data_IF_259314397222
#
_entry.id   IF_259314397222
#
_cell.length_a   1.000
_cell.length_b   1.000
_cell.length_c   1.000
_cell.angle_alpha   90.00
_cell.angle_beta   90.00
_cell.angle_gamma   90.00
#
_symmetry.space_group_name_H-M   'P 1'
#
loop_
_entity.id
_entity.type
_entity.pdbx_description
1 polymer ?
#
# COMPACT_ATOMS: atom_id res chain seq x y z
N UNK A 1 -0.95 12.18 28.58
CA UNK A 1 0.29 12.48 29.55
C UNK A 1 0.21 12.39 30.93
N UNK A 2 -0.91 13.16 31.07
CA UNK A 2 -1.37 13.33 32.61
C UNK A 2 -1.38 12.27 33.52
N UNK A 3 -1.84 10.87 33.60
CA UNK A 3 -1.97 9.83 33.86
C UNK A 3 -0.41 9.37 34.21
N UNK A 4 0.31 9.22 32.87
CA UNK A 4 1.65 8.98 33.05
C UNK A 4 2.55 9.80 34.29
N UNK A 5 2.56 11.25 33.97
CA UNK A 5 2.84 12.30 35.29
C UNK A 5 2.15 11.77 36.56
N UNK A 6 1.28 11.22 36.44
CA UNK A 6 0.57 10.96 38.14
C UNK A 6 1.21 9.96 38.74
N UNK A 7 1.18 8.99 37.87
CA UNK A 7 2.34 7.72 38.12
C UNK A 7 3.98 7.76 38.42
N UNK A 8 4.16 8.95 38.14
CA UNK A 8 5.94 9.14 38.37
C UNK A 8 6.57 8.22 37.48
N UNK A 9 6.16 7.76 36.17
CA UNK A 9 6.93 7.01 34.88
C UNK A 9 8.31 7.24 35.03
N UNK A 10 8.83 8.53 34.89
CA UNK A 10 10.20 8.60 35.07
C UNK A 10 11.19 8.21 36.03
N UNK A 11 10.56 7.97 37.42
CA UNK A 11 11.21 7.80 38.97
C UNK A 11 10.64 5.99 39.10
N UNK A 12 9.32 6.03 38.97
CA UNK A 12 8.33 5.02 39.08
C UNK A 12 8.47 3.65 37.96
N UNK A 13 8.59 2.62 37.72
CA UNK A 13 8.42 1.68 36.39
C UNK A 13 7.59 0.78 36.87
N UNK A 14 6.31 0.67 36.09
CA UNK A 14 5.73 -0.25 36.40
C UNK A 14 5.17 -1.30 35.00
N UNK A 15 4.53 -2.53 34.61
CA UNK A 15 4.48 -3.44 33.59
C UNK A 15 3.20 -2.61 33.06
N UNK A 16 2.09 -1.73 33.78
CA UNK A 16 1.40 -1.13 33.35
C UNK A 16 1.38 0.02 33.07
N UNK A 17 2.05 0.75 33.21
CA UNK A 17 2.98 2.31 32.44
C UNK A 17 3.45 1.83 31.14
N UNK A 18 4.24 0.91 30.88
CA UNK A 18 4.67 0.27 29.85
C UNK A 18 4.13 0.06 28.77
N UNK A 19 3.10 -1.09 29.39
CA UNK A 19 1.84 -1.33 28.33
C UNK A 19 1.28 0.37 27.35
N UNK A 20 1.00 1.00 28.81
CA UNK A 20 0.61 2.50 28.02
C UNK A 20 1.16 3.08 27.21
N UNK A 21 2.37 3.01 27.41
CA UNK A 21 3.30 4.10 26.51
C UNK A 21 3.48 3.12 25.42
N UNK A 22 3.47 1.71 25.39
CA UNK A 22 3.85 0.79 24.24
C UNK A 22 2.52 0.96 22.72
N UNK A 23 1.25 1.23 23.85
CA UNK A 23 -0.06 1.43 22.99
C UNK A 23 -0.16 3.02 22.66
N UNK A 24 -0.01 3.87 23.49
CA UNK A 24 0.53 5.01 23.07
C UNK A 24 1.52 5.79 22.01
N UNK A 25 2.54 4.84 21.59
CA UNK A 25 3.18 5.04 20.71
C UNK A 25 2.53 4.64 19.36
N UNK A 26 2.03 3.19 19.46
CA UNK A 26 1.74 2.58 18.36
C UNK A 26 0.76 3.53 18.22
N UNK A 27 -0.63 4.08 18.81
CA UNK A 27 -1.51 4.93 18.10
C UNK A 27 -1.20 6.22 17.62
N UNK A 28 -0.32 7.39 18.07
CA UNK A 28 1.11 7.74 17.44
C UNK A 28 1.42 7.77 15.99
N UNK A 29 2.00 6.53 16.18
CA UNK A 29 2.99 5.99 14.74
C UNK A 29 2.08 6.06 13.87
N UNK A 30 0.57 5.39 14.00
CA UNK A 30 -0.30 5.38 12.88
C UNK A 30 -1.21 6.75 12.56
N UNK A 31 -1.13 7.70 13.91
CA UNK A 31 -1.41 9.31 13.61
C UNK A 31 -0.35 9.37 12.63
N UNK A 32 0.77 9.52 12.06
CA UNK A 32 1.83 9.78 11.33
C UNK A 32 2.04 11.10 12.65
N UNK A 33 2.10 11.10 13.95
CA UNK A 33 2.31 11.64 14.84
C UNK A 33 3.91 11.83 14.92
N UNK A 34 4.64 12.31 15.58
CA UNK A 34 6.39 12.33 16.01
C UNK A 34 6.03 12.00 17.69
N UNK A 35 6.71 10.39 17.18
CA UNK A 35 6.68 9.80 18.38
C UNK A 35 8.16 8.97 18.86
N UNK A 36 8.72 9.38 18.12
CA UNK A 36 10.54 9.24 18.20
C UNK A 36 11.42 9.36 19.65
N UNK A 37 11.02 10.33 20.05
CA UNK A 37 11.42 10.65 21.74
C UNK A 37 10.59 9.69 22.61
N UNK A 38 9.61 9.74 22.61
CA UNK A 38 8.57 8.60 22.98
C UNK A 38 9.23 7.33 23.28
N UNK A 39 9.89 7.06 21.99
CA UNK A 39 10.22 5.14 21.63
C UNK A 39 11.31 5.45 22.62
N UNK A 40 12.31 6.44 22.65
CA UNK A 40 14.02 5.99 23.22
C UNK A 40 13.20 6.20 24.62
N UNK A 41 12.42 7.10 25.60
CA UNK A 41 11.84 7.22 26.66
C UNK A 41 12.09 5.97 27.17
N UNK A 42 10.75 5.34 26.34
CA UNK A 42 10.20 3.98 26.40
C UNK A 42 11.14 2.96 26.22
N UNK A 43 11.92 2.82 25.21
CA UNK A 43 12.71 2.17 25.50
C UNK A 43 13.98 1.71 26.75
N UNK A 44 14.20 2.99 27.39
CA UNK A 44 14.61 3.07 28.63
C UNK A 44 14.33 2.56 29.97
N UNK A 45 13.06 2.68 30.12
CA UNK A 45 12.26 2.35 30.60
C UNK A 45 12.32 1.20 31.00
N UNK A 46 11.92 0.30 29.89
CA UNK A 46 11.81 -0.91 29.06
C UNK A 46 12.90 -1.91 29.41
N UNK A 47 14.20 -1.20 29.40
CA UNK A 47 15.81 -1.75 30.00
C UNK A 47 16.08 -1.52 31.70
N UNK A 48 15.11 -0.08 32.45
CA UNK A 48 15.39 -0.21 33.46
C UNK A 48 14.48 -1.57 34.02
N UNK A 49 13.21 -2.12 33.65
CA UNK A 49 12.87 -3.24 33.98
C UNK A 49 13.36 -4.43 33.65
N UNK A 50 14.24 -4.64 32.98
CA UNK A 50 14.96 -5.82 32.71
C UNK A 50 14.20 -6.48 31.20
N UNK A 51 13.05 -5.66 30.38
CA UNK A 51 12.25 -6.47 29.15
C UNK A 51 12.88 -6.70 28.23
N UNK A 52 14.76 -6.28 28.22
CA UNK A 52 15.41 -6.87 27.37
C UNK A 52 15.67 -8.03 27.41
N UNK A 53 16.21 -8.89 28.39
CA UNK A 53 16.39 -10.08 28.62
C UNK A 53 15.26 -11.25 28.87
N UNK A 54 15.67 -12.13 28.41
CA UNK A 54 14.65 -13.08 27.93
C UNK A 54 14.26 -13.49 29.49
N UNK A 55 12.93 -13.50 29.71
CA UNK A 55 11.62 -14.05 31.09
C UNK A 55 12.59 -15.27 31.25
N UNK A 56 12.69 -15.81 30.24
CA UNK A 56 12.83 -17.48 30.72
C UNK A 56 14.35 -17.54 31.51
N UNK A 57 14.83 -16.43 31.88
CA UNK A 57 15.60 -16.46 32.65
C UNK A 57 15.62 -15.74 34.12
N UNK A 58 13.94 -15.71 34.35
CA UNK A 58 14.00 -15.54 35.33
C UNK A 58 12.96 -15.93 35.74
N UNK A 59 12.24 -16.47 37.33
CA UNK A 59 11.41 -17.45 38.06
C UNK A 59 10.06 -16.56 37.66
N UNK A 60 9.50 -16.25 36.77
CA UNK A 60 8.62 -15.78 36.30
C UNK A 60 7.30 -16.64 35.81
N UNK A 61 6.19 -16.36 36.68
CA UNK A 61 5.24 -16.52 36.13
C UNK A 61 4.84 -16.56 34.40
N UNK A 62 4.05 -17.21 33.28
CA UNK A 62 3.51 -17.32 32.23
C UNK A 62 3.24 -16.11 32.08
N UNK A 63 2.54 -15.18 32.49
CA UNK A 63 1.99 -14.31 32.31
C UNK A 63 2.22 -13.30 32.44
N UNK A 64 3.59 -13.14 33.39
CA UNK A 64 4.16 -11.85 33.96
C UNK A 64 5.72 -12.31 32.81
N UNK A 65 5.72 -13.37 32.30
CA UNK A 65 6.63 -13.76 31.35
C UNK A 65 6.61 -13.33 29.52
N UNK A 66 4.96 -13.33 29.22
CA UNK A 66 4.61 -13.11 28.20
C UNK A 66 4.12 -11.65 28.25
N UNK A 67 4.08 -10.60 29.09
CA UNK A 67 3.67 -9.33 28.99
C UNK A 67 5.25 -8.10 29.03
N UNK A 68 5.95 -8.85 29.46
CA UNK A 68 7.14 -8.37 29.30
C UNK A 68 7.48 -8.73 27.91
N UNK A 69 7.44 -9.95 27.38
CA UNK A 69 7.91 -10.57 26.21
C UNK A 69 7.24 -9.77 24.83
N UNK A 70 5.51 -9.45 24.95
CA UNK A 70 5.20 -8.75 24.32
C UNK A 70 5.49 -7.35 24.27
N UNK A 71 5.33 -6.44 25.41
CA UNK A 71 6.04 -5.30 25.61
C UNK A 71 7.62 -5.04 24.73
N UNK A 72 8.30 -5.72 25.25
CA UNK A 72 9.69 -5.72 24.19
C UNK A 72 9.15 -5.87 22.51
N UNK A 73 8.91 -6.58 22.54
CA UNK A 73 8.65 -7.24 20.97
C UNK A 73 7.82 -5.89 20.13
N UNK A 74 6.97 -5.42 20.94
CA UNK A 74 5.98 -4.26 20.17
C UNK A 74 7.29 -3.07 19.90
N UNK A 75 7.63 -2.69 21.48
CA UNK A 75 8.51 -1.77 21.36
C UNK A 75 9.62 -1.88 19.86
N UNK A 76 10.51 -2.85 20.29
CA UNK A 76 11.04 -2.98 19.19
C UNK A 76 10.42 -2.88 17.55
N UNK A 77 9.82 -3.21 17.50
CA UNK A 77 8.78 -3.16 16.23
C UNK A 77 8.20 -1.53 15.95
N UNK A 78 8.06 -1.05 17.32
CA UNK A 78 7.81 0.64 16.76
C UNK A 78 8.80 1.42 16.62
N UNK A 79 10.05 1.07 17.17
CA UNK A 79 11.29 1.45 16.72
C UNK A 79 11.68 1.20 15.30
N UNK A 80 11.44 0.22 14.88
CA UNK A 80 12.15 -0.44 13.65
C UNK A 80 10.44 -0.10 12.69
N UNK A 81 9.53 0.94 12.91
CA UNK A 81 8.78 1.40 11.66
C UNK A 81 9.02 2.89 11.80
N UNK A 82 9.83 3.34 12.96
CA UNK A 82 10.40 5.20 13.10
C UNK A 82 12.20 5.13 12.09
N UNK A 83 12.76 3.45 12.52
CA UNK A 83 13.73 3.43 11.81
C UNK A 83 13.65 4.15 10.30
N UNK A 84 12.77 2.76 9.67
CA UNK A 84 12.49 2.74 8.18
C UNK A 84 12.10 4.11 7.93
N UNK A 85 11.30 5.23 8.39
CA UNK A 85 11.14 6.30 8.11
C UNK A 85 11.79 7.04 8.56
N UNK A 86 12.55 7.52 9.07
CA UNK A 86 14.01 7.84 9.09
C UNK A 86 15.38 7.52 8.33
N UNK A 87 14.98 6.78 7.22
CA UNK A 87 16.13 5.97 6.08
C UNK A 87 17.33 5.52 6.63
N UNK A 88 16.88 4.84 8.05
CA UNK A 88 18.17 3.73 8.46
C UNK A 88 18.95 4.96 8.79
N UNK A 89 19.02 6.02 9.73
CA UNK A 89 19.71 7.11 9.89
C UNK A 89 20.73 6.13 11.21
N UNK A 90 20.42 5.48 11.87
CA UNK A 90 20.75 4.42 12.57
C UNK A 90 21.16 2.97 12.48
N UNK A 91 22.22 2.43 12.13
CA UNK A 91 23.01 1.79 11.88
C UNK A 91 22.70 0.63 12.94
N UNK A 92 22.29 1.20 14.12
CA UNK A 92 22.21 0.27 15.27
C UNK A 92 21.22 -0.10 15.02
N UNK A 93 20.72 -1.99 15.51
CA UNK A 93 19.65 -2.64 15.83
C UNK A 93 19.35 -2.49 17.74
N UNK A 94 17.87 -2.44 18.09
CA UNK A 94 17.91 -2.55 19.11
C UNK A 94 18.53 -4.23 19.41
N UNK A 95 18.51 -4.65 20.36
CA UNK A 95 18.90 -6.13 21.15
C UNK A 95 17.58 -6.84 20.67
N UNK A 96 17.70 -7.82 19.95
CA UNK A 96 16.64 -9.20 20.02
C UNK A 96 16.95 -10.63 20.85
N UNK A 97 17.41 -10.60 21.63
CA UNK A 97 18.00 -11.50 22.43
C UNK A 97 16.93 -12.04 22.86
N UNK A 98 15.41 -11.33 23.23
CA UNK A 98 14.01 -12.24 23.19
C UNK A 98 13.66 -12.85 22.78
N UNK A 99 13.12 -14.11 22.91
CA UNK A 99 11.86 -14.73 21.97
C UNK A 99 11.30 -14.08 21.59
N UNK A 100 10.73 -14.62 20.15
CA UNK A 100 9.46 -13.54 20.08
C UNK A 100 7.87 -14.40 21.15
N UNK A 101 6.86 -13.15 21.34
CA UNK A 101 5.49 -13.57 21.55
C UNK A 101 5.24 -15.32 21.91
N UNK A 102 4.24 -15.72 22.54
CA UNK A 102 3.76 -16.63 22.12
C UNK A 102 2.69 -16.29 21.28
N UNK A 103 2.09 -17.24 20.39
CA UNK A 103 0.95 -17.20 19.64
C UNK A 103 -0.25 -17.93 20.49
N UNK A 104 -0.65 -17.06 21.29
CA UNK A 104 -1.98 -17.30 22.48
C UNK A 104 -2.52 -16.47 22.27
N UNK A 105 -3.69 -16.47 22.74
CA UNK A 105 -4.91 -16.05 23.56
C UNK A 105 -4.95 -15.32 24.80
N UNK A 106 -4.91 -14.23 25.57
CA UNK A 106 -4.82 -13.89 26.98
C UNK A 106 -5.36 -14.97 27.81
N UNK A 107 -6.64 -15.73 27.52
CA UNK A 107 -7.16 -16.62 28.58
C UNK A 107 -6.79 -17.83 28.42
N UNK A 108 -5.67 -18.45 27.32
CA UNK A 108 -5.03 -19.53 27.06
C UNK A 108 -3.83 -19.69 27.81
N UNK A 109 -3.18 -18.35 28.78
CA UNK A 109 -2.19 -18.06 29.59
C UNK A 109 -2.94 -18.26 30.82
N UNK A 110 -4.10 -17.87 30.99
CA UNK A 110 -4.47 -17.99 32.42
C UNK A 110 -4.50 -19.35 33.10
N UNK A 111 -3.78 -19.88 34.05
CA UNK A 111 -4.25 -21.12 34.77
C UNK A 111 -5.23 -22.21 34.80
N UNK A 112 -5.84 -21.19 34.50
CA UNK A 112 -7.53 -22.14 34.81
C UNK A 112 -8.03 -22.54 32.79
N UNK A 113 -7.13 -22.33 32.07
CA UNK A 113 -7.80 -22.10 30.61
C UNK A 113 -7.38 -24.06 30.41
N UNK A 114 -7.05 -24.58 30.96
CA UNK A 114 -7.08 -26.47 31.27
C UNK A 114 -5.86 -26.92 30.25
N UNK A 115 -5.17 -26.04 29.09
CA UNK A 115 -4.43 -26.32 28.32
C UNK A 115 -3.17 -26.85 28.70
N UNK A 116 -2.77 -27.89 27.64
CA UNK A 116 -1.54 -28.23 27.98
C UNK A 116 -0.18 -27.00 27.36
N UNK A 117 0.88 -27.01 28.09
CA UNK A 117 1.96 -26.22 27.46
C UNK A 117 2.27 -26.59 25.62
N UNK A 118 1.51 -28.27 25.23
CA UNK A 118 2.24 -28.65 24.00
C UNK A 118 1.00 -28.37 22.82
N UNK A 119 -0.12 -27.99 23.53
CA UNK A 119 -1.57 -27.16 22.89
C UNK A 119 -1.57 -25.85 22.96
N UNK A 120 -0.94 -24.79 23.91
CA UNK A 120 -0.34 -23.69 24.03
C UNK A 120 0.48 -23.30 22.33
N UNK A 121 1.28 -24.27 22.58
CA UNK A 121 2.73 -23.34 21.37
C UNK A 121 1.96 -24.13 19.91
N UNK A 122 1.14 -24.94 19.93
CA UNK A 122 0.13 -25.07 18.30
C UNK A 122 -0.92 -25.19 18.18
N UNK A 123 -2.01 -23.61 18.87
CA UNK A 123 -3.27 -23.60 18.71
C UNK A 123 -3.65 -24.10 16.80
N UNK A 124 -5.09 -24.61 17.18
CA UNK A 124 -5.98 -24.88 15.83
C UNK A 124 -5.51 -23.67 15.01
N UNK A 125 -6.30 -22.72 15.27
CA UNK A 125 -6.50 -21.45 14.44
C UNK A 125 -5.45 -20.60 14.85
N UNK A 126 -5.97 -18.88 14.27
CA UNK A 126 -5.12 -17.36 14.55
C UNK A 126 -5.74 -17.24 15.47
N UNK A 127 -4.46 -16.76 17.00
CA UNK A 127 -4.96 -15.98 18.10
C UNK A 127 -4.62 -14.38 18.00
N UNK A 128 -5.17 -13.75 18.84
CA UNK A 128 -4.66 -12.50 19.31
C UNK A 128 -3.47 -12.52 18.61
N UNK A 129 -2.65 -13.31 18.86
CA UNK A 129 -1.02 -12.59 18.38
C UNK A 129 -0.38 -12.84 17.31
N UNK A 130 -1.05 -13.99 16.23
CA UNK A 130 -0.62 -13.95 15.43
C UNK A 130 -0.48 -13.48 14.48
N UNK A 131 -1.14 -11.94 14.67
CA UNK A 131 -1.26 -10.67 13.43
C UNK A 131 -0.08 -10.18 14.02
N UNK A 132 0.52 -9.92 14.69
CA UNK A 132 1.75 -8.92 15.19
C UNK A 132 3.20 -9.73 15.32
N UNK A 133 2.62 -11.19 15.38
CA UNK A 133 4.00 -12.09 15.02
C UNK A 133 4.47 -12.13 13.26
N UNK A 134 3.20 -12.45 12.13
CA UNK A 134 3.02 -11.91 11.31
C UNK A 134 3.82 -10.16 10.61
N UNK A 135 3.38 -9.40 11.62
CA UNK A 135 3.97 -7.95 11.76
C UNK A 135 5.50 -7.81 11.77
N UNK A 136 5.91 -8.37 12.42
CA UNK A 136 7.00 -8.90 13.19
C UNK A 136 8.15 -9.16 11.41
N UNK A 137 7.43 -10.12 11.12
CA UNK A 137 8.24 -10.96 9.69
C UNK A 137 8.48 -9.71 8.80
N UNK A 138 7.12 -9.17 8.49
CA UNK A 138 7.19 -8.10 7.40
C UNK A 138 7.98 -7.09 7.26
N UNK A 139 7.90 -6.27 9.12
CA UNK A 139 9.13 -5.54 8.97
C UNK A 139 10.77 -5.96 8.86
N UNK A 140 10.66 -6.64 9.42
CA UNK A 140 12.30 -7.58 8.97
C UNK A 140 12.78 -7.55 7.16
N UNK A 141 11.27 -7.88 6.48
CA UNK A 141 11.25 -7.53 5.26
C UNK A 141 11.38 -6.39 4.80
N UNK A 142 10.72 -5.15 5.15
CA UNK A 142 10.15 -3.77 4.98
C UNK A 142 11.94 -3.16 5.28
N UNK A 143 12.66 -3.75 6.30
CA UNK A 143 13.87 -3.41 6.65
C UNK A 143 14.85 -3.48 5.31
N UNK A 144 14.78 -4.98 5.34
CA UNK A 144 15.76 -5.49 4.38
C UNK A 144 15.49 -4.85 2.35
N UNK A 145 14.09 -4.22 2.36
CA UNK A 145 13.88 -3.18 1.22
C UNK A 145 14.24 -2.38 1.12
N UNK A 146 14.01 -1.14 2.17
CA UNK A 146 14.74 -0.01 2.38
C UNK A 146 16.30 -0.14 2.32
N UNK A 147 16.85 -0.83 2.72
CA UNK A 147 18.29 -1.26 2.41
C UNK A 147 18.40 -1.41 0.99
N UNK A 148 18.04 -2.34 0.97
CA UNK A 148 18.28 -2.44 -1.06
C UNK A 148 18.15 -1.12 -1.93
N UNK A 149 16.78 -0.63 -1.95
CA UNK A 149 16.44 0.47 -2.46
C UNK A 149 17.19 1.93 -2.46
N UNK A 150 17.64 2.18 -0.71
CA UNK A 150 18.36 2.99 -0.87
C UNK A 150 19.69 3.14 -0.98
N UNK A 151 20.47 1.57 -1.27
CA UNK A 151 21.21 1.33 -2.42
C UNK A 151 21.65 2.19 -3.19
N UNK A 152 23.33 2.58 -3.82
CA UNK A 152 23.52 2.83 -4.86
C UNK A 152 22.89 1.91 -6.24
N UNK A 153 23.08 0.72 -5.82
CA UNK A 153 23.16 -0.21 -7.55
C UNK A 153 22.26 -1.66 -6.54
N UNK A 154 20.65 -1.29 -7.24
CA UNK A 154 19.41 -2.46 -6.28
C UNK A 154 20.35 -3.71 -7.05
N UNK A 155 20.75 -5.13 -6.68
CA UNK A 155 20.18 -6.31 -7.09
C UNK A 155 19.27 -6.85 -7.72
N UNK A 156 19.03 -7.37 -8.79
CA UNK A 156 18.10 -8.18 -9.41
C UNK A 156 17.61 -9.47 -8.64
N UNK A 157 18.96 -10.09 -8.24
CA UNK A 157 18.97 -11.42 -7.49
C UNK A 157 18.12 -10.91 -5.92
N UNK A 158 18.42 -9.80 -5.65
CA UNK A 158 18.44 -9.62 -4.00
C UNK A 158 16.50 -8.92 -4.19
N UNK A 159 15.88 -7.88 -5.35
CA UNK A 159 14.54 -7.86 -5.92
C UNK A 159 14.17 -9.40 -5.51
N UNK A 160 14.32 -10.08 -6.80
CA UNK A 160 13.98 -11.71 -7.01
C UNK A 160 13.58 -11.96 -5.16
N UNK A 161 14.74 -11.95 -4.61
CA UNK A 161 14.19 -13.02 -3.26
C UNK A 161 13.55 -12.16 -2.41
N UNK A 162 13.56 -10.82 -1.77
CA UNK A 162 12.56 -10.17 -1.47
C UNK A 162 11.00 -9.94 -2.63
N UNK A 163 10.82 -10.32 -3.22
CA UNK A 163 9.92 -10.27 -3.57
C UNK A 163 9.26 -11.99 -3.33
N UNK A 164 9.74 -12.85 -3.44
CA UNK A 164 9.30 -14.38 -2.65
C UNK A 164 9.10 -14.48 -1.33
N UNK A 165 10.10 -13.37 -0.36
CA UNK A 165 9.85 -13.83 0.55
C UNK A 165 8.27 -12.60 1.05
N UNK A 166 7.91 -12.12 0.45
CA UNK A 166 6.39 -10.94 0.49
C UNK A 166 5.15 -12.24 0.25
N UNK A 167 5.85 -12.95 -0.59
CA UNK A 167 4.79 -14.53 -1.63
C UNK A 167 4.73 -15.13 -0.72
N UNK A 168 5.87 -15.78 -0.05
CA UNK A 168 5.62 -16.65 1.11
C UNK A 168 5.08 -16.56 2.19
N UNK A 169 5.36 -15.45 2.89
CA UNK A 169 4.51 -14.78 3.83
C UNK A 169 2.94 -14.60 3.37
N UNK A 170 2.72 -14.03 2.75
CA UNK A 170 1.25 -14.37 1.56
C UNK A 170 0.69 -15.35 2.19
N UNK A 171 1.38 -16.45 1.66
CA UNK A 171 0.85 -17.92 1.44
C UNK A 171 0.93 -18.04 3.00
N UNK A 172 1.51 -17.56 4.16
CA UNK A 172 1.37 -18.59 5.18
C UNK A 172 0.41 -17.80 6.28
N UNK A 173 0.32 -16.64 6.18
CA UNK A 173 -0.59 -16.51 6.65
C UNK A 173 -1.69 -16.42 6.34
N UNK A 174 -2.24 -16.64 4.83
CA UNK A 174 -2.96 -17.01 4.27
C UNK A 174 -3.45 -18.43 4.91
N UNK A 175 -2.54 -19.50 4.60
CA UNK A 175 -3.28 -20.94 5.21
C UNK A 175 -3.27 -20.74 7.18
N UNK A 176 -2.60 -19.95 7.50
CA UNK A 176 -2.99 -20.02 9.10
C UNK A 176 -4.47 -19.15 9.74
N UNK A 177 -4.79 -18.34 8.77
CA UNK A 177 -6.24 -17.61 8.99
C UNK A 177 -7.21 -18.61 8.21
N UNK A 178 -6.96 -19.45 7.34
CA UNK A 178 -7.83 -20.19 6.71
C UNK A 178 -7.72 -21.84 7.69
N UNK A 179 -6.62 -21.88 8.85
CA UNK A 179 -6.61 -23.20 9.05
C UNK A 179 -7.76 -23.43 10.08
N UNK A 180 -8.45 -22.34 10.76
CA UNK A 180 -9.28 -22.63 11.50
C UNK A 180 -10.91 -22.73 10.77
N UNK A 181 -11.16 -24.23 10.56
CA UNK A 181 -13.01 -24.61 10.28
C UNK A 181 -13.53 -24.58 11.40
N UNK A 182 -13.15 -24.36 12.87
CA UNK A 182 -14.37 -24.65 13.93
C UNK A 182 -14.88 -23.27 14.21
N UNK A 183 -14.75 -22.29 13.49
CA UNK A 183 -15.12 -20.86 13.35
C UNK A 183 -15.34 -20.27 12.19
N UNK A 184 -16.70 -20.65 11.82
CA UNK A 184 -16.66 -20.21 10.57
C UNK A 184 -18.21 -19.08 10.76
N UNK A 185 -18.68 -17.86 9.91
CA UNK A 185 -16.89 -17.11 9.17
C UNK A 185 -16.28 -16.63 10.90
N UNK A 186 -14.89 -16.67 10.14
CA UNK A 186 -13.87 -15.87 11.05
C UNK A 186 -14.53 -14.37 11.71
N UNK A 187 -14.10 -14.17 12.88
CA UNK A 187 -14.23 -12.87 13.49
C UNK A 187 -14.01 -11.67 12.67
N UNK A 188 -14.58 -10.81 12.41
CA UNK A 188 -14.23 -9.55 11.98
C UNK A 188 -12.90 -9.03 12.40
N UNK A 189 -12.18 -8.97 13.48
CA UNK A 189 -10.89 -8.12 13.62
C UNK A 189 -9.92 -9.35 12.97
N UNK A 190 -9.83 -10.51 13.04
CA UNK A 190 -9.28 -11.98 12.13
C UNK A 190 -8.96 -11.29 10.33
N UNK A 191 -10.27 -10.80 10.06
CA UNK A 191 -10.52 -10.33 8.71
C UNK A 191 -10.02 -9.27 8.49
N UNK A 192 -10.12 -7.82 9.29
CA UNK A 192 -8.99 -6.56 9.50
C UNK A 192 -7.91 -7.00 9.47
N UNK A 193 -7.17 -7.67 10.20
CA UNK A 193 -5.80 -8.13 10.35
C UNK A 193 -5.20 -8.75 9.53
N UNK A 194 -5.81 -9.35 8.20
CA UNK A 194 -4.92 -10.10 7.55
C UNK A 194 -4.96 -9.11 6.31
N UNK A 195 -6.31 -7.87 6.09
CA UNK A 195 -6.38 -7.66 5.31
C UNK A 195 -4.88 -6.08 5.59
N UNK A 196 -4.86 -5.83 6.70
CA UNK A 196 -3.94 -5.03 6.74
C UNK A 196 -2.73 -5.82 6.85
N UNK A 197 -2.36 -6.82 7.06
CA UNK A 197 -1.10 -7.72 6.78
C UNK A 197 -0.57 -7.23 4.95
N UNK A 198 -2.00 -7.84 4.03
CA UNK A 198 -2.15 -7.87 2.65
C UNK A 198 -1.78 -6.43 2.32
N UNK A 199 -2.60 -5.18 2.66
CA UNK A 199 -2.06 -3.91 2.55
C UNK A 199 -0.52 -3.71 2.94
N UNK A 200 -0.03 -4.00 3.54
CA UNK A 200 1.00 -3.59 4.18
C UNK A 200 2.59 -4.46 3.15
N UNK A 201 2.18 -5.68 2.80
CA UNK A 201 3.03 -6.84 1.93
C UNK A 201 2.69 -6.00 0.37
N UNK A 202 1.72 -5.40 -0.21
CA UNK A 202 1.49 -4.66 -1.17
C UNK A 202 1.94 -3.58 -1.73
N UNK A 203 2.05 -2.97 -0.19
CA UNK A 203 2.91 -1.62 0.03
C UNK A 203 4.50 -2.16 -0.49
N UNK A 204 4.98 -2.81 0.42
CA UNK A 204 6.22 -3.06 0.03
C UNK A 204 6.72 -3.62 -1.12
N UNK A 205 5.82 -4.44 -1.84
CA UNK A 205 5.64 -4.36 -3.92
C UNK A 205 5.98 -3.50 -4.32
N UNK A 206 5.52 -2.90 -4.13
CA UNK A 206 5.44 -1.52 -4.59
C UNK A 206 6.52 -0.78 -5.04
N UNK A 207 6.81 -0.90 -3.31
CA UNK A 207 7.54 0.06 -2.90
C UNK A 207 9.43 -0.48 -3.73
N UNK A 208 9.61 -2.25 -3.79
CA UNK A 208 10.19 -2.64 -3.90
C UNK A 208 10.47 -2.61 -5.68
N UNK A 209 9.54 -2.77 -6.38
CA UNK A 209 9.19 -2.84 -7.76
C UNK A 209 9.84 -1.85 -8.39
N UNK A 210 9.11 -0.52 -7.90
CA UNK A 210 8.90 0.55 -8.54
C UNK A 210 10.49 0.99 -9.31
N UNK A 211 12.04 0.83 -9.40
CA UNK A 211 12.59 1.11 -10.16
C UNK A 211 12.50 0.32 -11.27
N UNK A 212 12.07 -0.73 -11.29
CA UNK A 212 12.22 -1.41 -12.47
C UNK A 212 11.14 -1.15 -12.95
N UNK A 213 9.70 -1.08 -12.59
CA UNK A 213 8.60 -0.23 -13.32
C UNK A 213 8.92 1.23 -13.97
N UNK A 214 9.43 2.22 -13.29
CA UNK A 214 10.03 3.03 -13.97
C UNK A 214 11.09 2.81 -15.43
N UNK A 215 11.92 2.16 -15.43
CA UNK A 215 12.65 1.71 -16.52
C UNK A 215 11.64 0.78 -17.72
N UNK A 216 10.86 0.20 -17.19
CA UNK A 216 9.33 0.10 -18.29
C UNK A 216 9.03 0.89 -18.90
N UNK A 217 8.37 2.29 -17.90
CA UNK A 217 7.82 3.08 -18.44
C UNK A 217 8.85 3.92 -19.35
N UNK A 218 9.98 4.30 -19.11
CA UNK A 218 11.25 4.81 -20.38
C UNK A 218 11.54 4.08 -21.38
N UNK A 219 11.13 2.56 -21.30
CA UNK A 219 10.60 2.05 -22.72
C UNK A 219 12.33 0.94 -22.53
N UNK A 220 12.56 0.77 -21.32
CA UNK A 220 13.52 -0.60 -21.25
C UNK A 220 12.55 -1.94 -20.86
N UNK A 221 12.09 -2.22 -22.12
CA UNK A 221 10.78 -3.32 -22.12
C UNK A 221 11.65 -4.50 -21.95
N UNK A 222 11.79 -5.78 -21.09
CA UNK A 222 12.33 -6.69 -21.09
C UNK A 222 11.29 -7.43 -20.00
N UNK A 223 11.61 -8.59 -19.88
CA UNK A 223 11.16 -9.78 -19.22
C UNK A 223 11.03 -9.13 -17.54
N UNK A 224 12.02 -8.92 -17.19
CA UNK A 224 11.93 -8.33 -15.71
C UNK A 224 11.18 -6.94 -16.00
N UNK A 225 11.13 -6.04 -16.62
CA UNK A 225 10.46 -4.92 -16.80
C UNK A 225 9.00 -5.13 -16.37
N UNK A 226 8.16 -6.18 -17.47
CA UNK A 226 7.42 -6.52 -17.66
C UNK A 226 7.02 -7.26 -16.54
N UNK A 227 7.65 -7.83 -16.19
CA UNK A 227 7.16 -8.97 -14.69
C UNK A 227 6.99 -7.83 -13.27
N UNK A 228 8.28 -6.84 -13.39
CA UNK A 228 8.24 -5.84 -12.18
C UNK A 228 6.75 -4.79 -12.50
N UNK A 229 6.29 -4.66 -13.55
CA UNK A 229 5.20 -3.67 -13.96
C UNK A 229 4.13 -4.66 -13.67
N UNK A 230 4.10 -6.20 -14.17
CA UNK A 230 2.29 -6.92 -12.71
C UNK A 230 2.53 -7.15 -11.57
N UNK A 231 3.46 -6.93 -11.13
CA UNK A 231 3.96 -7.05 -9.40
C UNK A 231 2.94 -5.93 -9.09
N UNK A 232 3.64 -4.72 -9.82
CA UNK A 232 2.97 -3.25 -9.54
C UNK A 232 1.69 -3.17 -9.46
N UNK A 233 0.80 -3.20 -10.73
CA UNK A 233 -0.49 -3.72 -11.41
C UNK A 233 -1.67 -4.25 -10.02
N UNK A 234 -0.85 -5.51 -9.98
CA UNK A 234 -1.62 -6.41 -9.41
C UNK A 234 -1.40 -5.60 -7.79
N UNK A 235 -0.42 -5.62 -7.11
CA UNK A 235 -0.80 -4.54 -5.81
C UNK A 235 -1.31 -3.35 -5.52
N UNK A 236 -1.00 -2.30 -6.76
CA UNK A 236 -1.83 -1.24 -6.49
C UNK A 236 -3.33 -1.58 -6.50
N UNK A 237 -4.11 -2.98 -7.49
CA UNK A 237 -5.40 -3.10 -7.62
C UNK A 237 -6.00 -3.67 -5.80
N UNK A 238 -5.12 -4.67 -5.43
CA UNK A 238 -4.66 -5.36 -4.07
C UNK A 238 -5.34 -3.89 -2.84
N UNK A 239 -4.31 -3.43 -2.96
CA UNK A 239 -4.40 -2.14 -1.64
C UNK A 239 -5.73 -1.46 -1.64
N UNK A 240 -6.58 -0.93 -3.48
CA UNK A 240 -7.26 -0.47 -3.74
C UNK A 240 -8.41 -0.80 -3.34
N UNK A 241 -8.65 -2.37 -3.47
CA UNK A 241 -9.88 -3.48 -3.37
C UNK A 241 -9.80 -3.48 -1.52
N UNK A 242 -8.46 -3.52 -0.39
CA UNK A 242 -8.70 -3.93 0.64
C UNK A 242 -8.60 -2.03 1.36
N UNK A 243 -8.65 -1.31 1.04
CA UNK A 243 -8.78 0.26 1.06
C UNK A 243 -10.69 0.67 1.01
N UNK A 244 -11.10 -0.04 0.06
CA UNK A 244 -12.45 0.03 -0.11
C UNK A 244 -13.38 -0.96 1.15
N UNK A 245 -13.27 -2.02 1.15
CA UNK A 245 -13.54 -2.98 2.03
C UNK A 245 -13.80 -2.44 2.98
N UNK A 246 -12.13 -2.31 3.88
CA UNK A 246 -12.09 -1.35 5.12
C UNK A 246 -13.38 -0.03 5.29
N UNK A 247 -12.91 0.59 4.64
CA UNK A 247 -13.92 1.94 4.75
C UNK A 247 -15.20 1.98 4.42
N UNK A 248 -15.77 0.71 3.53
CA UNK A 248 -17.61 0.89 3.48
C UNK A 248 -18.32 -0.27 4.18
N UNK A 249 -17.63 -1.47 4.73
CA UNK A 249 -18.21 -2.13 5.63
C UNK A 249 -18.28 -2.52 6.76
N UNK A 250 -19.20 -1.88 7.79
CA UNK A 250 -20.00 -1.76 8.71
C UNK A 250 -18.73 -2.15 10.30
N UNK A 251 -18.59 -3.43 9.83
CA UNK A 251 -18.07 -4.52 10.63
C UNK A 251 -16.40 -3.95 10.82
N UNK A 252 -15.97 -2.87 10.30
CA UNK A 252 -15.11 -2.86 10.12
C UNK A 252 -14.76 -1.21 11.01
N UNK A 253 -16.33 -0.49 11.14
CA UNK A 253 -16.00 0.83 12.08
C UNK A 253 -14.52 0.78 12.82
N UNK A 254 -14.06 0.12 13.79
CA UNK A 254 -13.17 0.08 14.97
C UNK A 254 -11.78 0.09 14.40
N UNK A 255 -11.55 0.00 12.91
CA UNK A 255 -10.52 0.05 11.93
C UNK A 255 -10.25 1.72 11.66
N UNK A 256 -11.11 2.36 11.84
CA UNK A 256 -11.17 3.60 11.22
C UNK A 256 -9.67 4.01 11.44
N UNK A 257 -9.00 3.98 12.46
CA UNK A 257 -7.69 4.67 12.53
C UNK A 257 -6.92 4.13 11.39
N UNK A 258 -7.24 2.82 10.55
CA UNK A 258 -6.29 2.23 9.78
C UNK A 258 -6.55 2.66 8.29
N UNK A 259 -8.21 2.55 8.00
CA UNK A 259 -8.35 3.66 6.90
C UNK A 259 -8.30 5.10 6.74
N UNK A 260 -8.21 6.28 7.92
CA UNK A 260 -7.82 7.60 7.77
C UNK A 260 -6.74 7.71 8.00
N UNK A 261 -5.86 6.51 8.08
CA UNK A 261 -4.35 7.02 8.04
C UNK A 261 -3.96 6.13 6.92
N UNK A 262 -2.97 4.82 7.68
CA UNK A 262 -2.34 4.29 6.94
C UNK A 262 -2.56 3.39 5.39
N UNK A 263 -3.73 2.96 5.51
CA UNK A 263 -4.24 2.78 4.28
C UNK A 263 -4.84 3.85 2.95
N UNK A 264 -4.83 4.84 3.66
CA UNK A 264 -5.12 5.90 3.05
C UNK A 264 -3.93 6.32 1.90
N UNK A 265 -2.65 6.65 2.85
CA UNK A 265 -1.48 6.63 2.43
C UNK A 265 -1.09 5.62 1.48
N UNK A 266 -1.33 4.19 1.85
CA UNK A 266 -0.72 3.45 0.46
C UNK A 266 -2.09 3.20 -0.50
N UNK A 267 -3.44 3.53 -0.23
CA UNK A 267 -4.07 4.00 -1.54
C UNK A 267 -3.76 4.91 -2.44
N UNK A 268 -3.06 5.60 -2.03
CA UNK A 268 -2.92 7.06 -2.75
C UNK A 268 -1.28 6.61 -3.57
N UNK A 269 -0.49 5.94 -3.43
CA UNK A 269 0.60 5.72 -3.82
C UNK A 269 0.14 4.52 -4.95
N UNK A 270 -0.92 3.63 -4.74
CA UNK A 270 -1.64 2.44 -5.70
C UNK A 270 -2.51 3.15 -6.69
N UNK A 271 -3.06 4.04 -6.34
CA UNK A 271 -3.74 5.16 -7.39
C UNK A 271 -2.61 5.93 -8.46
N UNK A 272 -1.30 6.59 -7.67
CA UNK A 272 -0.32 6.88 -8.47
C UNK A 272 -0.17 5.96 -9.51
N UNK A 273 0.57 4.53 -9.01
CA UNK A 273 0.67 3.67 -10.02
C UNK A 273 -0.09 3.08 -10.59
N UNK A 274 -1.16 3.13 -10.49
CA UNK A 274 -2.54 3.15 -11.69
C UNK A 274 -2.53 4.59 -12.49
N UNK A 275 -2.56 4.88 -12.32
CA UNK A 275 -2.62 6.17 -13.05
C UNK A 275 -1.50 6.03 -14.31
N UNK A 276 -0.24 5.80 -13.67
CA UNK A 276 0.88 5.63 -14.70
C UNK A 276 1.02 4.78 -15.71
N UNK A 277 0.65 3.47 -15.04
CA UNK A 277 0.20 2.23 -15.74
C UNK A 277 -0.84 2.51 -17.41
N UNK A 278 -2.11 3.31 -16.34
CA UNK A 278 -3.21 3.28 -17.30
C UNK A 278 -3.05 4.78 -18.60
N UNK A 279 -1.54 5.39 -18.40
CA UNK A 279 -0.93 6.37 -19.46
C UNK A 279 -0.49 5.18 -20.49
N UNK A 280 0.28 4.06 -20.35
CA UNK A 280 0.55 3.19 -21.45
C UNK A 280 -0.30 2.11 -21.15
N UNK A 281 -1.45 1.80 -21.46
CA UNK A 281 -1.67 0.26 -21.08
C UNK A 281 -1.51 -0.89 -22.02
N UNK A 282 -1.54 -1.97 -21.86
CA UNK A 282 -1.56 -3.12 -22.72
C UNK A 282 -2.54 -3.49 -23.44
N UNK A 283 -3.13 -3.26 -23.59
CA UNK A 283 -4.52 -3.41 -23.73
C UNK A 283 -5.99 -2.18 -23.19
N UNK A 284 -7.36 -2.07 -24.33
CA UNK A 284 -8.04 -1.33 -24.16
C UNK A 284 -9.26 -1.76 -22.68
N UNK A 285 -8.94 -3.46 -22.31
CA UNK A 285 -9.46 -3.99 -21.52
C UNK A 285 -8.52 -3.44 -20.00
N UNK A 286 -7.61 -3.24 -19.79
CA UNK A 286 -6.87 -2.79 -19.14
C UNK A 286 -6.25 -1.64 -18.32
N UNK A 287 -6.98 -0.69 -19.74
CA UNK A 287 -7.30 0.80 -19.37
C UNK A 287 -8.63 0.92 -18.58
N UNK A 288 -9.86 0.01 -19.12
CA UNK A 288 -11.25 0.47 -19.03
C UNK A 288 -11.25 -0.13 -17.29
N UNK A 289 -10.44 -1.26 -16.82
CA UNK A 289 -10.23 -1.44 -15.62
C UNK A 289 -9.96 -1.18 -14.94
N UNK A 290 -8.68 -0.16 -14.83
CA UNK A 290 -7.98 0.54 -13.90
C UNK A 290 -8.63 2.11 -13.81
N UNK A 291 -9.24 2.72 -14.73
CA UNK A 291 -10.10 3.78 -15.17
C UNK A 291 -11.18 3.62 -13.67
N UNK A 292 -11.99 2.59 -13.82
CA UNK A 292 -13.03 2.29 -13.03
C UNK A 292 -12.56 2.23 -11.82
N UNK A 293 -11.39 1.81 -11.36
CA UNK A 293 -10.19 1.28 -10.15
C UNK A 293 -10.45 2.56 -9.39
N UNK A 294 -9.62 3.84 -10.16
CA UNK A 294 -9.27 5.28 -10.12
C UNK A 294 -10.71 6.07 -9.31
N UNK A 295 -11.31 5.81 -10.38
CA UNK A 295 -12.99 6.22 -10.06
C UNK A 295 -13.14 5.87 -8.67
N UNK A 296 -13.64 4.83 -8.80
CA UNK A 296 -14.08 3.91 -7.21
C UNK A 296 -12.71 4.62 -5.98
N UNK A 297 -11.76 4.59 -6.25
CA UNK A 297 -10.83 4.75 -5.11
C UNK A 297 -11.02 6.24 -4.74
N UNK A 298 -11.06 7.44 -5.57
CA UNK A 298 -11.77 8.47 -5.79
C UNK A 298 -12.96 9.12 -4.76
N UNK A 299 -13.92 8.23 -5.02
CA UNK A 299 -15.01 8.13 -4.19
C UNK A 299 -14.82 8.08 -2.74
N UNK A 300 -13.82 6.83 -2.26
CA UNK A 300 -13.54 6.52 -0.87
C UNK A 300 -12.66 7.11 -0.37
N UNK A 301 -11.77 8.31 -1.37
CA UNK A 301 -11.04 9.13 -1.01
C UNK A 301 -12.19 10.46 0.07
N UNK A 302 -13.08 10.67 -0.81
CA UNK A 302 -13.78 11.40 -0.67
C UNK A 302 -14.68 11.37 0.32
N UNK A 303 -15.04 9.60 0.37
CA UNK A 303 -15.84 9.28 2.06
C UNK A 303 -15.00 9.77 3.13
N UNK A 304 -13.89 9.13 3.04
CA UNK A 304 -12.74 9.28 4.34
C UNK A 304 -12.11 10.77 4.44
N UNK A 305 -12.53 11.67 3.92
CA UNK A 305 -11.72 13.27 3.63
C UNK A 305 -11.84 14.02 4.90
N UNK A 306 -12.77 13.76 5.72
CA UNK A 306 -13.67 14.21 6.60
C UNK A 306 -12.45 14.12 7.91
N UNK A 307 -11.96 12.72 7.57
CA UNK A 307 -11.12 12.27 9.06
C UNK A 307 -9.91 11.62 8.97
N UNK A 308 -9.89 12.52 7.38
CA UNK A 308 -8.41 11.88 6.89
C UNK A 308 -7.72 13.06 6.44
N UNK A 309 -6.84 14.29 6.50
CA UNK A 309 -6.15 14.76 6.08
C UNK A 309 -5.03 14.46 4.98
N UNK A 310 -4.67 13.32 4.50
CA UNK A 310 -4.16 12.96 3.92
C UNK A 310 -5.34 12.44 2.27
N UNK A 311 -6.43 11.32 2.87
CA UNK A 311 -7.45 12.22 1.66
C UNK A 311 -8.11 13.45 1.42
N UNK A 312 -8.37 14.06 2.31
CA UNK A 312 -8.09 15.67 1.47
C UNK A 312 -7.19 16.29 0.83
N UNK A 313 -5.79 15.64 1.35
CA UNK A 313 -4.91 16.21 0.14
C UNK A 313 -4.65 15.53 -0.88
N UNK A 314 -4.97 14.03 -0.96
CA UNK A 314 -4.76 13.48 -2.33
C UNK A 314 -6.17 13.52 -3.33
N UNK A 315 -6.98 14.49 -3.13
CA UNK A 315 -8.70 14.42 -3.75
C UNK A 315 -7.79 14.93 -4.51
N UNK A 316 -7.71 16.85 -4.71
CA UNK A 316 -7.43 17.32 -5.87
C UNK A 316 -6.28 16.73 -6.71
N UNK A 317 -5.29 16.05 -6.28
CA UNK A 317 -4.09 15.26 -6.90
C UNK A 317 -4.61 14.66 -7.53
N UNK A 318 -5.42 13.17 -7.23
CA UNK A 318 -5.95 12.31 -8.11
C UNK A 318 -7.12 12.86 -8.79
N UNK A 319 -8.07 13.64 -8.90
CA UNK A 319 -8.96 14.19 -9.78
C UNK A 319 -8.10 14.58 -10.91
N UNK A 320 -6.89 15.49 -10.96
CA UNK A 320 -6.15 15.72 -12.37
C UNK A 320 -5.39 14.63 -12.13
N UNK A 321 -4.82 13.91 -12.10
CA UNK A 321 -4.28 12.38 -12.15
C UNK A 321 -4.95 11.33 -13.17
N UNK A 322 -6.22 11.75 -12.72
CA UNK A 322 -7.23 10.80 -13.16
C UNK A 322 -7.73 11.84 -14.94
N UNK A 323 -8.31 12.66 -15.10
CA UNK A 323 -8.60 13.71 -15.88
C UNK A 323 -7.25 13.84 -17.08
N UNK A 324 -5.72 13.84 -16.56
CA UNK A 324 -4.70 13.86 -17.61
C UNK A 324 -4.81 12.53 -18.39
N UNK A 325 -4.89 11.17 -17.31
CA UNK A 325 -4.88 9.72 -18.12
C UNK A 325 -5.98 9.81 -18.90
N UNK A 326 -7.22 10.10 -18.63
CA UNK A 326 -8.28 10.18 -19.59
C UNK A 326 -7.77 11.08 -21.38
N UNK A 327 -8.54 10.08 -22.23
CA UNK A 327 -8.41 10.18 -23.51
C UNK A 327 -9.13 11.59 -23.91
N UNK A 328 -7.87 12.83 -24.27
CA UNK A 328 -8.63 13.77 -24.91
C UNK A 328 -10.04 13.53 -26.14
N UNK A 329 -10.72 14.34 -26.22
CA UNK A 329 -11.44 14.08 -27.42
C UNK A 329 -10.43 14.87 -28.23
N UNK A 330 -10.14 13.94 -29.14
CA UNK A 330 -9.56 14.42 -30.58
C UNK A 330 -11.03 15.66 -31.20
N UNK A 331 -10.62 16.86 -31.04
CA UNK A 331 -11.60 17.84 -31.36
C UNK A 331 -11.33 17.40 -33.19
N UNK A 332 -12.67 16.65 -33.48
CA UNK A 332 -13.19 16.00 -34.79
C UNK A 332 -12.95 18.00 -35.48
N UNK A 333 -11.99 18.16 -36.20
CA UNK A 333 -11.92 19.26 -37.08
C UNK A 333 -12.72 18.64 -38.25
N UNK A 334 -14.55 19.44 -37.73
CA UNK A 334 -15.52 19.18 -39.07
C UNK A 334 -14.79 20.10 -40.27
N UNK A 335 -15.09 19.40 -41.29
CA UNK A 335 -14.52 19.99 -42.80
C UNK A 335 -15.47 20.98 -42.98
N UNK A 336 -15.28 22.37 -42.67
CA UNK A 336 -15.79 23.01 -43.30
C UNK A 336 -16.59 23.17 -44.99
N UNK A 337 -17.70 22.78 -44.97
CA UNK A 337 -18.39 22.49 -45.74
C UNK A 337 -18.68 24.29 -46.47
N UNK A 338 -17.57 24.05 -47.40
CA UNK A 338 -17.86 24.92 -48.12
C UNK A 338 -19.15 25.18 -49.04
N UNK A 339 -19.91 26.35 -48.51
CA UNK A 339 -21.12 26.81 -49.46
C UNK A 339 -21.02 26.89 -51.11
N UNK A 340 -21.79 26.17 -51.61
CA UNK A 340 -22.10 26.60 -53.25
C UNK A 340 -22.36 27.69 -53.40
N UNK A 341 -21.48 28.49 -53.90
CA UNK A 341 -21.98 30.11 -54.89
C UNK A 341 -23.11 29.62 -56.35
N UNK A 342 -24.15 30.16 -55.69
CA UNK A 342 -24.80 30.15 -56.94
C UNK A 342 -23.92 31.14 -58.48
N UNK A 343 -23.92 30.69 -58.89
CA UNK A 343 -23.52 31.05 -60.95
C UNK A 343 -23.46 30.03 -62.09
N UNK A 344 -24.49 29.44 -62.74
CA UNK A 344 -24.47 29.62 -64.12
C UNK A 344 -24.95 28.47 -64.67
N UNK A 345 -26.43 29.41 -65.33
CA UNK A 345 -27.02 28.48 -66.12
C UNK A 345 -26.49 28.08 -67.54
N UNK A 346 -26.51 27.00 -67.85
CA UNK A 346 -26.54 26.41 -69.44
C UNK A 346 -25.73 26.32 -70.19
N UNK A 347 -25.56 25.27 -70.57
CA UNK A 347 -25.73 24.27 -72.01
C UNK A 347 -25.72 23.26 -72.41
N UNK A 348 -26.53 22.69 -72.98
CA UNK A 348 -26.76 21.40 -73.09
C UNK A 348 -25.47 20.80 -74.38
N UNK A 349 -25.53 19.23 -74.24
CA UNK A 349 -25.02 18.96 -75.29
C UNK A 349 -24.81 17.24 -74.47
N UNK A 350 -25.94 16.19 -75.67
CA UNK A 350 -26.03 14.88 -75.57
C UNK A 350 -24.96 14.41 -76.40
N UNK A 351 -24.16 13.16 -76.19
CA UNK A 351 -24.56 11.83 -76.65
C UNK A 351 -24.34 10.76 -75.68
N UNK A 352 -25.51 9.38 -75.79
CA UNK A 352 -25.63 8.19 -75.76
C UNK A 352 -24.39 7.08 -75.85
N UNK A 353 -24.35 6.01 -75.09
CA UNK A 353 -23.66 5.40 -74.45
C UNK A 353 -23.15 4.08 -75.09
N UNK A 354 -21.90 4.04 -74.07
CA UNK A 354 -21.09 2.75 -74.65
C UNK A 354 -20.31 1.69 -72.93
N UNK A 355 -21.35 0.62 -72.93
CA UNK A 355 -20.43 -0.03 -71.91
C UNK A 355 -18.71 -0.02 -71.04
N UNK A 356 -18.98 -0.85 -70.36
CA UNK A 356 -18.17 -1.50 -69.41
C UNK A 356 -18.87 -1.72 -67.94
N UNK A 357 -18.48 -3.17 -67.20
CA UNK A 357 -19.06 -3.65 -66.48
C UNK A 357 -19.31 -3.42 -65.03
N UNK A 358 -19.86 -4.27 -63.91
CA UNK A 358 -20.04 -4.26 -63.23
C UNK A 358 -18.48 -5.20 -62.39
N UNK A 359 -17.64 -4.28 -61.60
CA UNK A 359 -16.63 -5.11 -60.93
C UNK A 359 -17.14 -4.97 -59.06
N UNK A 360 -17.72 -6.08 -58.39
CA UNK A 360 -17.76 -5.89 -56.56
C UNK A 360 -16.83 -5.19 -56.39
N UNK A 361 -16.68 -4.36 -55.65
CA UNK A 361 -16.18 -3.32 -54.78
C UNK A 361 -16.13 -4.35 -53.42
N UNK A 362 -15.44 -5.17 -53.23
CA UNK A 362 -14.97 -6.20 -51.88
C UNK A 362 -14.53 -4.89 -50.90
N UNK A 363 -15.23 -4.59 -49.65
CA UNK A 363 -15.14 -3.67 -48.51
C UNK A 363 -13.97 -4.58 -47.95
N UNK A 364 -12.95 -4.37 -48.03
CA UNK A 364 -11.49 -4.77 -47.09
C UNK A 364 -11.03 -3.40 -46.89
N UNK A 365 -11.76 -2.92 -46.10
CA UNK A 365 -11.19 -1.73 -45.18
C UNK A 365 -10.26 -2.30 -43.67
N UNK A 366 -8.68 -2.29 -43.62
CA UNK A 366 -8.24 -2.68 -42.47
C UNK A 366 -8.41 -1.94 -41.46
N UNK A 367 -9.37 -2.42 -40.79
CA UNK A 367 -9.36 -1.21 -38.82
C UNK A 367 -7.96 -1.16 -39.27
N UNK A 368 -7.49 -0.07 -38.82
CA UNK A 368 -6.35 0.01 -38.25
C UNK A 368 -6.46 0.20 -36.81
N UNK A 369 -5.83 -0.70 -36.07
CA UNK A 369 -5.82 -0.49 -34.55
C UNK A 369 -5.53 0.92 -34.00
N UNK A 370 -6.06 1.41 -33.34
CA UNK A 370 -5.87 3.02 -32.83
C UNK A 370 -4.73 2.70 -32.21
N UNK A 371 -3.16 3.26 -32.90
CA UNK A 371 -2.18 3.65 -32.24
C UNK A 371 -2.22 4.38 -31.26
N UNK A 372 -2.39 4.46 -29.61
CA UNK A 372 -2.39 5.03 -28.75
C UNK A 372 -1.13 5.96 -28.42
N UNK A 373 -0.54 6.76 -29.57
CA UNK A 373 0.72 7.53 -29.08
C UNK A 373 0.41 8.27 -28.13
N UNK A 374 0.94 7.96 -27.00
CA UNK A 374 0.75 8.44 -25.70
C UNK A 374 2.36 9.13 -25.19
N UNK A 375 3.19 10.01 -26.26
CA UNK A 375 3.85 10.77 -25.35
C UNK A 375 3.62 11.66 -24.40
N UNK A 376 3.22 11.33 -22.85
CA UNK A 376 2.37 12.44 -22.53
C UNK A 376 3.76 12.89 -21.32
N UNK A 377 4.41 14.25 -22.00
CA UNK A 377 5.08 15.18 -21.39
C UNK A 377 5.06 15.44 -20.14
N UNK A 378 4.13 14.77 -18.98
CA UNK A 378 3.51 14.59 -18.08
C UNK A 378 4.19 13.43 -17.26
N UNK A 379 4.25 12.11 -17.33
CA UNK A 379 4.64 11.04 -17.35
C UNK A 379 6.12 11.08 -16.14
N UNK A 380 6.84 12.09 -16.95
CA UNK A 380 8.29 12.11 -16.33
C UNK A 380 8.36 12.50 -14.87
N UNK A 381 7.25 13.49 -14.75
CA UNK A 381 6.46 14.66 -13.57
C UNK A 381 6.04 14.34 -12.97
N UNK A 382 4.99 12.95 -13.07
CA UNK A 382 4.43 12.28 -12.08
C UNK A 382 5.26 10.82 -11.49
N UNK A 383 6.82 10.40 -12.46
CA UNK A 383 7.64 9.69 -12.00
C UNK A 383 8.64 10.48 -11.23
N UNK A 384 8.99 11.42 -11.03
CA UNK A 384 10.38 12.18 -10.56
C UNK A 384 8.91 12.46 -8.98
N UNK A 385 7.66 12.57 -8.76
CA UNK A 385 7.20 11.79 -7.42
C UNK A 385 6.97 10.65 -7.17
N UNK A 386 7.93 9.65 -8.11
CA UNK A 386 7.88 8.38 -7.35
C UNK A 386 8.92 7.94 -6.09
N UNK A 387 9.56 9.04 -5.68
CA UNK A 387 11.07 9.24 -5.29
C UNK A 387 10.71 8.17 -3.79
N UNK A 388 11.96 7.09 -3.57
CA UNK A 388 11.23 6.46 -2.40
C UNK A 388 11.18 6.71 -0.89
N UNK A 389 11.74 8.20 -1.12
CA UNK A 389 11.70 8.56 0.42
C UNK A 389 10.05 9.19 0.74
N UNK A 390 9.14 9.26 -0.81
CA UNK A 390 7.96 10.12 -0.34
C UNK A 390 7.18 8.26 0.36
N UNK A 391 7.21 7.45 0.00
CA UNK A 391 6.83 6.11 -0.05
C UNK A 391 7.30 5.18 1.04
N UNK A 392 7.80 5.79 1.55
CA UNK A 392 8.26 4.99 3.23
C UNK A 392 7.26 5.37 4.44
N UNK A 393 7.15 7.28 4.20
CA UNK A 393 5.99 7.50 5.60
C UNK A 393 5.47 8.85 5.26
N UNK A 394 4.10 8.45 5.72
CA UNK A 394 2.96 9.76 5.00
C UNK A 394 3.07 11.43 5.05
N UNK A 395 4.37 11.39 6.33
CA UNK A 395 4.86 12.68 6.83
C UNK A 395 5.30 13.08 5.29
N UNK A 396 6.24 12.20 4.21
CA UNK A 396 7.28 12.60 3.37
C UNK A 396 6.80 13.10 2.40
N UNK A 397 5.32 12.90 2.13
CA UNK A 397 4.57 13.45 0.58
C UNK A 397 4.72 14.89 0.69
N UNK A 398 5.82 15.24 -0.26
CA UNK A 398 5.67 16.48 -0.51
C UNK A 398 4.37 17.24 -0.85
N UNK A 399 3.44 17.60 -0.45
CA UNK A 399 2.06 17.66 -1.14
C UNK A 399 1.86 18.95 -1.70
N UNK A 400 2.97 19.99 -1.47
CA UNK A 400 2.82 20.99 -2.61
C UNK A 400 3.67 21.04 -3.57
N UNK A 401 4.49 19.91 -3.81
CA UNK A 401 5.52 19.69 -4.87
C UNK A 401 4.00 18.98 -6.29
N UNK A 402 3.12 18.53 -5.76
CA UNK A 402 1.62 18.40 -6.76
C UNK A 402 1.38 19.44 -7.31
N UNK A 403 1.95 20.98 -6.98
CA UNK A 403 0.97 22.32 -7.47
C UNK A 403 1.02 22.59 -8.86
N UNK A 404 2.14 21.80 -10.06
CA UNK A 404 1.90 22.00 -10.79
C UNK A 404 0.65 21.25 -11.40
N UNK A 405 0.39 20.34 -10.69
CA UNK A 405 -1.24 19.82 -11.47
C UNK A 405 -2.05 20.81 -11.16
N UNK A 406 -2.38 21.61 -10.21
CA UNK A 406 -3.60 22.21 -9.67
C UNK A 406 -3.69 23.60 -10.33
N UNK A 407 -2.55 24.10 -10.72
CA UNK A 407 -2.25 25.90 -11.58
C UNK A 407 -2.73 25.70 -12.96
N UNK A 408 -3.38 24.55 -13.47
CA UNK A 408 -3.53 24.38 -15.10
C UNK A 408 -5.06 24.48 -15.08
N UNK A 409 -5.40 25.51 -14.43
CA UNK A 409 -7.11 25.58 -15.12
C UNK A 409 -7.41 26.80 -15.54
#
# INVERSE_FOLDING_TARGET
MQCLAADQVLSRHSMKTLQALVLLIYALTHSSQPSWVLIGMTHHVAIAMGCHLDPDNFNLSLIEAEERRRCWAGLIMLHMIQKISFRNLDRQRLSRDVRLPLDANDLDLMKNSGLTMDQLRHPTGPTQMTYLLFKFRLYDIALAICNEIFSSEASPAVIAKLDNDITSQQELWSARYHSDTSVEPLPSQHFAHINILFGYSHQLRLLLHRPALNRYLTGDINDRTHSSRNRCLDAAKGLLSIQKTLAESPQYIPYKWYTAGLASFHAFHAAVVLTVIMMNPESQAEYDEIHALLVDALQVFHLLSSRSSLCEKGIPILSQLLEMASPQPQHLSIPQQQQPSQSELMSTTVPSPQDTPISLLTHGGSVSEPTFDFANTHAETIQSQLQAQYWVTASSIPWNNWGFLIHQV
#
